data_IF_174328127228
#
_entry.id   IF_174328127228
#
_cell.length_a   1.000
_cell.length_b   1.000
_cell.length_c   1.000
_cell.angle_alpha   90.00
_cell.angle_beta   90.00
_cell.angle_gamma   90.00
#
_symmetry.space_group_name_H-M   'P 1'
#
loop_
_entity.id
_entity.type
_entity.pdbx_description
1 polymer ?
#
# COMPACT_ATOMS: atom_id res chain seq x y z
N UNK A 1 18.49 -37.07 74.28
CA UNK A 1 17.63 -37.25 74.97
C UNK A 1 16.49 -36.40 74.26
N UNK A 2 15.34 -37.14 73.81
CA UNK A 2 14.06 -36.43 72.95
C UNK A 2 14.48 -35.84 71.26
N UNK A 3 14.34 -36.79 70.20
CA UNK A 3 13.30 -37.46 69.56
C UNK A 3 12.50 -35.98 68.90
N UNK A 4 12.05 -35.69 67.56
CA UNK A 4 10.94 -35.98 67.03
C UNK A 4 11.38 -36.03 65.45
N UNK A 5 10.40 -36.83 64.67
CA UNK A 5 10.35 -37.87 63.68
C UNK A 5 9.61 -37.06 62.53
N UNK A 6 9.88 -38.07 61.27
CA UNK A 6 10.08 -36.50 60.37
C UNK A 6 8.83 -36.55 59.52
N UNK A 7 8.33 -35.89 58.60
CA UNK A 7 7.78 -35.11 57.37
C UNK A 7 7.83 -35.71 56.17
N UNK A 8 7.97 -36.88 55.65
CA UNK A 8 7.42 -37.36 54.03
C UNK A 8 6.78 -36.21 53.70
N UNK A 9 6.46 -35.58 52.18
CA UNK A 9 6.01 -35.54 51.24
C UNK A 9 6.65 -36.44 50.01
N UNK A 10 6.34 -37.42 50.09
CA UNK A 10 6.06 -37.48 48.27
C UNK A 10 4.89 -37.30 48.05
N UNK A 11 4.66 -37.09 46.33
CA UNK A 11 3.84 -37.13 46.49
C UNK A 11 4.01 -36.74 44.50
N UNK A 12 4.07 -37.69 43.97
CA UNK A 12 4.29 -37.89 41.94
C UNK A 12 3.30 -37.04 41.69
N UNK A 13 3.10 -37.15 40.41
CA UNK A 13 1.97 -36.59 39.60
C UNK A 13 1.17 -35.43 38.90
N UNK A 14 1.19 -34.40 38.53
CA UNK A 14 0.39 -34.32 37.30
C UNK A 14 1.48 -33.91 36.30
N UNK A 15 0.70 -34.37 35.45
CA UNK A 15 1.67 -33.68 33.95
C UNK A 15 0.88 -32.51 33.00
N UNK A 16 1.25 -31.38 33.41
CA UNK A 16 0.74 -30.51 32.93
C UNK A 16 1.50 -29.99 31.77
N UNK A 17 1.77 -30.44 30.90
CA UNK A 17 2.28 -29.82 29.57
C UNK A 17 1.43 -28.77 29.26
N UNK A 18 1.67 -27.66 29.24
CA UNK A 18 1.33 -26.61 28.80
C UNK A 18 1.77 -26.62 27.22
N UNK A 19 1.09 -26.25 25.99
CA UNK A 19 1.94 -25.76 25.18
C UNK A 19 2.14 -25.18 24.63
N UNK A 20 3.59 -25.83 24.27
CA UNK A 20 4.56 -24.46 23.74
C UNK A 20 3.78 -23.54 22.40
N UNK A 21 3.76 -22.12 23.11
CA UNK A 21 3.25 -20.91 22.39
C UNK A 21 3.33 -21.40 21.08
N UNK A 22 2.12 -21.71 19.90
CA UNK A 22 2.64 -21.42 18.48
C UNK A 22 2.97 -20.32 18.29
N UNK A 23 4.28 -20.17 17.41
CA UNK A 23 4.68 -19.39 17.10
C UNK A 23 4.01 -18.15 16.36
N UNK A 24 4.30 -16.79 16.67
CA UNK A 24 3.54 -16.54 16.64
C UNK A 24 3.54 -15.85 14.72
N UNK A 25 2.82 -16.35 14.00
CA UNK A 25 3.35 -16.06 12.38
C UNK A 25 2.97 -14.95 11.77
N UNK A 26 3.77 -13.44 12.70
CA UNK A 26 3.89 -12.55 11.94
C UNK A 26 5.22 -12.25 12.23
N UNK A 27 5.45 -12.35 11.23
CA UNK A 27 6.76 -11.05 11.06
C UNK A 27 8.27 -12.23 10.94
N UNK A 28 8.36 -12.98 9.90
CA UNK A 28 10.04 -12.92 9.46
C UNK A 28 10.35 -11.71 8.17
N UNK A 29 9.80 -10.69 8.80
CA UNK A 29 10.38 -9.62 8.09
C UNK A 29 12.05 -9.24 8.34
N UNK A 30 12.94 -10.29 7.79
CA UNK A 30 14.40 -10.16 8.29
C UNK A 30 14.30 -8.93 7.75
N UNK A 31 15.58 -8.53 8.55
CA UNK A 31 16.03 -6.88 8.91
C UNK A 31 16.53 -6.55 7.40
N UNK A 32 15.19 -5.84 6.51
CA UNK A 32 15.61 -5.34 5.59
C UNK A 32 15.97 -4.15 5.31
N UNK A 33 16.96 -3.04 5.40
CA UNK A 33 17.40 -2.03 5.77
C UNK A 33 16.36 -1.10 4.61
N UNK A 34 15.28 -0.61 5.34
CA UNK A 34 14.44 0.79 4.81
C UNK A 34 15.65 1.17 3.98
N UNK A 35 15.33 1.75 2.75
CA UNK A 35 16.21 2.71 1.78
C UNK A 35 15.81 4.51 3.01
N UNK A 36 16.73 5.13 2.32
CA UNK A 36 16.70 6.60 2.76
C UNK A 36 15.34 7.13 2.16
N UNK A 37 15.36 8.55 2.61
CA UNK A 37 14.62 9.79 1.59
C UNK A 37 14.80 9.73 0.73
N UNK A 38 16.25 10.00 0.41
CA UNK A 38 16.35 10.15 -0.91
C UNK A 38 16.71 9.07 -2.04
N UNK A 39 16.71 7.95 -1.47
CA UNK A 39 16.66 7.14 -2.18
C UNK A 39 14.83 7.13 -2.94
N UNK A 40 13.85 6.98 -1.70
CA UNK A 40 12.40 7.03 -2.21
C UNK A 40 12.51 8.10 -3.04
N UNK A 41 12.82 9.36 -2.65
CA UNK A 41 12.54 10.81 -3.95
C UNK A 41 12.92 10.17 -5.66
N UNK A 42 14.31 9.42 -5.11
CA UNK A 42 14.27 8.81 -6.78
C UNK A 42 13.75 7.99 -7.39
N UNK A 43 13.26 7.03 -6.68
CA UNK A 43 11.96 5.47 -6.92
C UNK A 43 10.99 6.53 -7.42
N UNK A 44 10.59 7.86 -6.87
CA UNK A 44 9.30 8.66 -7.33
C UNK A 44 9.76 9.13 -8.66
N UNK A 45 10.74 9.78 -8.45
CA UNK A 45 10.85 10.67 -9.89
C UNK A 45 11.04 9.92 -10.91
N UNK A 46 11.55 8.13 -10.58
CA UNK A 46 11.69 7.65 -11.95
C UNK A 46 9.76 6.77 -12.41
N UNK A 47 9.11 6.62 -11.47
CA UNK A 47 7.80 6.19 -11.46
C UNK A 47 6.96 7.00 -12.35
N UNK A 48 6.75 8.42 -11.43
CA UNK A 48 6.06 9.68 -11.90
C UNK A 48 5.96 9.82 -13.53
N UNK A 49 5.07 9.49 -14.32
CA UNK A 49 4.79 9.43 -15.64
C UNK A 49 5.22 11.17 -16.48
N UNK A 50 6.14 10.64 -17.88
CA UNK A 50 6.42 12.10 -18.43
C UNK A 50 5.53 12.89 -18.63
N UNK A 51 4.25 12.51 -18.48
CA UNK A 51 3.06 13.25 -19.04
C UNK A 51 3.49 15.17 -18.41
N UNK A 52 4.64 15.21 -17.80
CA UNK A 52 4.79 16.87 -17.60
C UNK A 52 3.88 17.34 -15.94
N UNK A 53 2.95 18.55 -16.09
CA UNK A 53 2.19 18.94 -14.95
C UNK A 53 0.81 18.26 -15.03
N UNK A 54 0.27 18.13 -14.06
CA UNK A 54 -0.98 17.87 -13.38
C UNK A 54 -1.97 17.92 -14.48
N UNK A 55 -2.13 20.10 -15.53
CA UNK A 55 -2.91 20.01 -16.27
C UNK A 55 -2.78 19.62 -17.69
N UNK A 56 -1.84 18.77 -17.79
CA UNK A 56 -1.56 18.64 -19.25
C UNK A 56 -1.95 16.57 -19.27
N UNK A 57 -1.85 15.96 -18.01
CA UNK A 57 -2.45 14.80 -17.76
C UNK A 57 -3.98 14.32 -18.46
N UNK A 58 -5.12 15.16 -18.03
CA UNK A 58 -6.12 14.71 -18.79
C UNK A 58 -6.20 14.22 -20.45
N UNK A 59 -5.39 14.80 -21.02
CA UNK A 59 -5.12 15.32 -22.89
C UNK A 59 -3.94 14.38 -23.19
N UNK A 60 -3.08 14.13 -22.14
CA UNK A 60 -1.70 12.71 -22.04
C UNK A 60 -2.46 11.30 -22.77
N UNK A 61 -3.39 11.47 -21.47
CA UNK A 61 -4.28 10.38 -20.79
C UNK A 61 -5.26 9.78 -22.29
N UNK A 62 -6.00 10.92 -22.79
CA UNK A 62 -6.90 10.72 -24.09
C UNK A 62 -5.98 10.64 -25.32
N UNK A 63 -4.82 11.14 -25.62
CA UNK A 63 -4.06 10.78 -26.74
C UNK A 63 -3.63 9.56 -26.75
N UNK A 64 -3.28 8.60 -25.49
CA UNK A 64 -2.77 7.61 -25.83
C UNK A 64 -3.40 6.56 -25.50
N UNK A 65 -4.89 6.71 -25.13
CA UNK A 65 -6.37 5.81 -25.33
C UNK A 65 -6.43 5.66 -26.56
N UNK A 66 -6.90 6.68 -27.45
CA UNK A 66 -6.99 6.92 -28.37
C UNK A 66 -5.68 5.98 -29.50
N UNK A 67 -4.50 6.30 -29.01
CA UNK A 67 -4.05 5.62 -29.96
C UNK A 67 -3.80 4.17 -29.87
N UNK A 68 -4.07 3.89 -28.83
CA UNK A 68 -3.76 2.12 -28.06
C UNK A 68 -5.67 1.65 -28.69
N UNK A 69 -6.76 2.56 -28.68
CA UNK A 69 -8.00 2.25 -29.28
C UNK A 69 -7.93 2.22 -30.72
N UNK A 70 -7.13 2.78 -31.67
CA UNK A 70 -6.57 3.01 -33.25
C UNK A 70 -5.66 1.94 -33.33
N UNK A 71 -4.99 0.70 -32.80
CA UNK A 71 -4.39 -0.33 -32.50
C UNK A 71 -5.04 -1.45 -32.27
N UNK A 72 -6.20 -1.27 -31.84
CA UNK A 72 -7.66 -2.35 -31.50
C UNK A 72 -7.27 -3.45 -29.87
N UNK A 73 -8.17 -3.57 -29.55
CA UNK A 73 -8.80 -4.18 -28.18
C UNK A 73 -7.62 -4.66 -27.51
N UNK A 74 -6.84 -5.59 -27.92
CA UNK A 74 -5.52 -5.49 -27.16
C UNK A 74 -4.72 -4.97 -27.20
N UNK A 75 -4.56 -3.50 -27.36
CA UNK A 75 -3.54 -2.72 -27.15
C UNK A 75 -4.17 -1.48 -26.58
N UNK A 76 -5.42 -1.74 -26.80
CA UNK A 76 -6.56 -1.03 -25.64
C UNK A 76 -6.05 -1.87 -23.53
N UNK A 77 -6.68 -3.04 -24.01
CA UNK A 77 -6.56 -3.71 -22.55
C UNK A 77 -5.31 -3.56 -22.11
N UNK A 78 -4.16 -3.72 -22.90
CA UNK A 78 -3.05 -3.12 -22.34
C UNK A 78 -2.52 -1.88 -22.09
N UNK A 79 -2.82 -1.34 -22.42
CA UNK A 79 -2.80 0.11 -21.86
C UNK A 79 -3.41 0.62 -21.19
N UNK A 80 -4.81 0.04 -20.23
CA UNK A 80 -5.19 0.05 -19.15
C UNK A 80 -4.79 -1.09 -18.08
N UNK A 81 -3.88 -2.34 -18.42
CA UNK A 81 -3.35 -3.13 -17.56
C UNK A 81 -2.17 -2.12 -17.20
N UNK A 82 -0.94 -1.05 -17.98
CA UNK A 82 0.39 -1.02 -17.51
C UNK A 82 -0.38 0.27 -17.03
N UNK A 83 -1.41 1.14 -16.67
CA UNK A 83 -1.73 2.37 -15.52
C UNK A 83 -2.19 1.32 -14.63
N UNK A 84 -2.73 0.49 -14.71
CA UNK A 84 -3.04 -0.27 -13.07
C UNK A 84 -1.88 -0.81 -12.38
N UNK A 85 -0.84 -1.53 -13.06
CA UNK A 85 0.29 -1.78 -12.97
C UNK A 85 0.99 -0.42 -12.39
N UNK A 86 0.81 0.66 -13.01
CA UNK A 86 1.25 1.98 -12.63
C UNK A 86 0.80 2.57 -11.18
N UNK A 87 -0.48 2.50 -11.07
CA UNK A 87 -0.93 2.54 -9.58
C UNK A 87 -0.45 1.67 -8.94
N UNK A 88 -0.65 0.01 -8.69
CA UNK A 88 0.10 -0.57 -7.94
C UNK A 88 1.47 0.06 -7.02
N UNK A 89 2.17 0.05 -8.55
CA UNK A 89 3.51 0.39 -8.21
C UNK A 89 4.23 1.65 -6.86
N UNK A 90 2.59 2.43 -7.52
CA UNK A 90 2.38 4.11 -6.93
C UNK A 90 2.08 3.80 -5.63
N UNK A 91 1.33 2.71 -4.95
CA UNK A 91 0.88 2.16 -3.91
C UNK A 91 2.25 1.72 -2.90
N UNK A 92 3.25 0.85 -3.35
CA UNK A 92 4.51 0.22 -3.09
C UNK A 92 5.33 1.40 -2.56
N UNK A 93 5.42 2.20 -3.31
CA UNK A 93 5.99 3.39 -2.93
C UNK A 93 5.08 4.57 -1.68
N UNK A 94 4.08 4.45 -1.98
CA UNK A 94 3.17 5.28 -0.84
C UNK A 94 3.59 3.90 0.55
N UNK A 95 4.06 2.77 0.26
CA UNK A 95 4.17 2.18 1.55
C UNK A 95 5.57 2.02 1.87
N UNK A 96 6.54 2.65 1.13
CA UNK A 96 7.42 2.50 1.42
C UNK A 96 7.97 3.71 2.60
N UNK A 97 7.08 5.02 1.56
CA UNK A 97 7.49 6.17 2.24
C UNK A 97 6.38 6.49 3.81
N UNK A 98 5.92 5.42 3.89
CA UNK A 98 5.12 5.56 4.97
C UNK A 98 5.89 4.49 5.97
N UNK A 99 6.49 3.50 5.69
CA UNK A 99 7.06 2.95 6.28
C UNK A 99 8.53 4.01 6.78
N UNK A 100 9.12 4.46 6.17
CA UNK A 100 9.88 5.60 6.46
C UNK A 100 9.23 6.65 7.61
N UNK A 101 8.72 6.59 7.35
CA UNK A 101 7.91 8.22 8.28
C UNK A 101 7.60 7.25 9.67
N UNK A 102 7.30 6.24 9.68
CA UNK A 102 7.07 5.47 11.20
C UNK A 102 8.31 5.01 11.92
N UNK A 103 9.26 4.86 11.35
CA UNK A 103 10.71 4.37 11.63
C UNK A 103 11.31 6.11 12.84
N UNK A 104 10.55 7.24 11.79
CA UNK A 104 10.92 8.67 12.42
C UNK A 104 12.10 8.91 12.07
N UNK A 105 12.24 10.61 11.76
CA UNK A 105 13.83 10.97 11.39
C UNK A 105 14.49 11.36 12.75
N UNK A 106 15.73 10.91 12.65
CA UNK A 106 16.20 11.55 13.95
C UNK A 106 17.45 12.98 13.57
N UNK A 107 17.29 13.88 14.57
CA UNK A 107 18.20 14.96 14.22
C UNK A 107 17.80 15.99 14.80
N UNK A 108 18.15 17.18 14.72
CA UNK A 108 18.09 18.47 15.13
C UNK A 108 16.84 18.77 14.70
N UNK A 109 16.05 19.91 15.53
CA UNK A 109 14.54 19.88 15.36
C UNK A 109 14.35 20.99 13.92
N UNK A 110 15.27 21.84 13.71
CA UNK A 110 15.06 22.44 11.73
C UNK A 110 14.82 21.16 10.89
N UNK A 111 15.96 20.42 11.11
CA UNK A 111 16.75 19.19 10.02
C UNK A 111 15.28 18.29 9.71
N UNK A 112 14.14 17.85 11.32
CA UNK A 112 13.63 16.76 11.08
C UNK A 112 12.20 17.45 10.68
N UNK A 113 12.02 19.33 10.68
CA UNK A 113 10.58 19.55 9.99
C UNK A 113 10.80 19.34 8.58
N UNK A 114 12.21 19.66 7.95
CA UNK A 114 12.26 19.88 6.48
C UNK A 114 12.29 18.55 5.62
N UNK A 115 12.41 17.71 6.44
CA UNK A 115 12.42 16.10 5.84
C UNK A 115 10.91 15.70 6.08
N UNK A 116 10.38 16.20 6.89
CA UNK A 116 8.50 16.05 7.35
C UNK A 116 7.98 16.97 6.23
N UNK A 117 8.51 18.07 5.60
CA UNK A 117 8.41 18.66 4.36
C UNK A 117 8.32 18.03 3.44
N UNK A 118 9.65 17.59 3.42
CA UNK A 118 9.48 16.92 2.09
C UNK A 118 8.88 15.76 2.28
N UNK A 119 8.89 14.51 2.89
CA UNK A 119 7.65 13.54 2.94
C UNK A 119 6.29 13.77 2.35
N UNK A 120 5.90 15.17 3.26
CA UNK A 120 4.27 15.29 2.34
C UNK A 120 4.41 15.88 0.94
N UNK A 121 5.52 16.86 0.73
CA UNK A 121 5.47 17.01 -0.76
C UNK A 121 5.64 15.80 -1.42
N UNK A 122 6.42 14.65 -1.47
CA UNK A 122 6.30 13.37 -1.86
C UNK A 122 5.19 12.61 -1.66
N UNK A 123 4.54 12.72 -0.71
CA UNK A 123 3.24 11.73 -0.97
C UNK A 123 1.86 12.50 -1.14
N UNK A 124 1.90 14.06 -1.35
CA UNK A 124 0.80 14.73 -2.55
C UNK A 124 1.46 14.40 -3.47
N UNK A 125 2.22 14.50 -4.30
CA UNK A 125 2.98 13.61 -5.92
C UNK A 125 2.53 12.85 -6.03
N UNK A 126 2.11 11.31 -5.07
CA UNK A 126 2.17 9.98 -5.61
C UNK A 126 1.07 10.04 -5.44
N UNK A 127 -0.02 10.79 -4.54
CA UNK A 127 -1.62 10.28 -4.18
C UNK A 127 -2.33 11.48 -5.72
N UNK A 128 -1.90 12.43 -5.70
CA UNK A 128 -2.59 12.79 -6.90
C UNK A 128 -2.01 12.34 -8.34
N UNK A 129 -0.82 11.51 -8.57
CA UNK A 129 -0.87 11.10 -9.57
C UNK A 129 -1.91 9.65 -9.61
N UNK A 130 -1.83 8.78 -8.69
CA UNK A 130 -2.17 7.48 -8.35
C UNK A 130 -3.85 8.01 -8.78
N UNK A 131 -4.15 9.02 -7.79
CA UNK A 131 -5.91 8.98 -7.74
C UNK A 131 -6.37 9.16 -9.31
N UNK A 132 -5.64 10.14 -10.33
CA UNK A 132 -6.14 10.54 -11.06
C UNK A 132 -6.23 9.09 -12.39
N UNK A 133 -4.93 8.35 -12.34
CA UNK A 133 -5.22 7.25 -12.83
C UNK A 133 -6.39 6.06 -12.13
N UNK A 134 -6.45 5.97 -11.21
CA UNK A 134 -7.55 5.26 -10.18
C UNK A 134 -9.05 6.02 -11.11
N UNK A 135 -9.25 6.80 -11.04
CA UNK A 135 -11.03 7.83 -11.14
C UNK A 135 -10.63 7.53 -12.96
N UNK A 136 -9.41 7.37 -13.58
CA UNK A 136 -9.56 7.41 -14.95
C UNK A 136 -9.42 5.81 -15.60
N UNK A 137 -9.15 4.84 -14.52
CA UNK A 137 -9.71 3.76 -15.30
C UNK A 137 -11.33 3.04 -14.11
N UNK A 138 -11.88 3.52 -13.69
CA UNK A 138 -13.09 3.92 -13.34
C UNK A 138 -13.63 4.10 -14.53
N UNK A 139 -13.78 5.63 -14.63
CA UNK A 139 -14.47 5.72 -15.66
C UNK A 139 -14.28 5.20 -16.93
N UNK A 140 -13.50 4.56 -17.59
CA UNK A 140 -13.20 3.97 -19.06
C UNK A 140 -13.15 2.33 -19.09
N UNK A 141 -12.57 1.62 -17.94
CA UNK A 141 -12.51 0.08 -17.86
C UNK A 141 -13.04 0.15 -16.57
N UNK A 142 -14.22 -0.02 -16.15
CA UNK A 142 -15.23 -0.34 -14.94
C UNK A 142 -15.40 -1.55 -14.63
N UNK A 143 -14.80 -2.22 -13.47
CA UNK A 143 -14.78 -3.60 -13.06
C UNK A 143 -15.94 -3.98 -13.50
N UNK A 144 -17.46 -3.32 -13.31
CA UNK A 144 -18.77 -4.36 -13.70
C UNK A 144 -19.09 -3.40 -14.88
N UNK A 145 -20.38 -4.02 -15.84
CA UNK A 145 -21.28 -3.44 -16.87
C UNK A 145 -21.97 -2.87 -16.09
N UNK A 146 -22.16 -1.66 -16.37
CA UNK A 146 -23.35 -0.56 -15.13
C UNK A 146 -24.59 -1.47 -15.94
N UNK A 147 -25.27 -2.02 -16.74
CA UNK A 147 -26.17 -3.21 -16.70
C UNK A 147 -26.36 -4.24 -15.99
N UNK A 148 -25.33 -4.31 -14.84
CA UNK A 148 -25.83 -5.39 -14.06
C UNK A 148 -26.17 -4.87 -12.30
N UNK A 149 -26.03 -3.41 -11.88
CA UNK A 149 -26.48 -2.72 -10.74
C UNK A 149 -27.97 -2.57 -10.96
N UNK A 150 -29.04 -3.45 -10.46
CA UNK A 150 -29.86 -3.91 -10.64
C UNK A 150 -31.26 -2.51 -10.63
N UNK A 151 -32.19 -2.98 -11.23
CA UNK A 151 -33.28 -2.11 -11.78
C UNK A 151 -34.00 -2.71 -10.51
N UNK A 152 -33.63 -1.80 -9.09
CA UNK A 152 -34.41 -1.47 -8.07
C UNK A 152 -34.25 -0.27 -7.52
N UNK A 153 -34.80 0.44 -8.38
CA UNK A 153 -35.50 2.08 -8.42
C UNK A 153 -36.40 2.53 -8.79
N UNK A 154 -37.59 1.61 -8.69
CA UNK A 154 -38.86 2.02 -9.28
C UNK A 154 -39.98 0.63 -8.52
N UNK A 155 -39.75 1.31 -7.47
CA UNK A 155 -40.90 1.22 -6.98
C UNK A 155 -41.12 2.45 -5.51
N UNK A 156 -41.46 3.14 -5.62
CA UNK A 156 -42.49 3.85 -4.84
C UNK A 156 -43.35 5.01 -5.23
N UNK A 157 -44.28 3.98 -5.94
CA UNK A 157 -45.59 4.78 -6.28
C UNK A 157 -46.56 4.50 -5.14
N UNK A 158 -46.42 5.60 -3.96
CA UNK A 158 -48.19 5.88 -3.46
C UNK A 158 -48.81 7.58 -3.43
#
# INVERSE_FOLDING_TARGET
MSNTVPGVSLDTEDQGSSPSRPGSYLHPLVDTELPSLEKVRQLIAVWQSEWGAESTWPKKFHEQLKHAQGSGQRATDSFFSQCADHIEEGRQLLWLLRSITRKGFRGEGCKVLDLYEQVFDLLTSLLTEIWFFEVKLDEYAPVFPLSQISEAHYYFTV
#
